data_IF_905362545011
#
_entry.id   IF_905362545011
#
_cell.length_a   1.000
_cell.length_b   1.000
_cell.length_c   1.000
_cell.angle_alpha   90.00
_cell.angle_beta   90.00
_cell.angle_gamma   90.00
#
_symmetry.space_group_name_H-M   'P 1'
#
loop_
_entity.id
_entity.type
_entity.pdbx_description
1 polymer ?
#
# COMPACT_ATOMS: atom_id res chain seq x y z
N UNK A 1 -0.87 -14.95 -6.79
CA UNK A 1 0.39 -14.76 -6.20
C UNK A 1 1.05 -15.34 -5.80
N UNK A 2 2.63 -14.74 -6.49
CA UNK A 2 3.98 -14.83 -6.20
C UNK A 2 4.65 -14.41 -5.63
N UNK A 3 5.17 -15.09 -4.35
CA UNK A 3 6.29 -14.36 -3.31
C UNK A 3 7.56 -15.49 -3.25
N UNK A 4 8.72 -15.00 -3.42
CA UNK A 4 9.87 -15.25 -4.04
C UNK A 4 10.90 -14.47 -2.59
N UNK A 5 11.69 -15.28 -1.96
CA UNK A 5 12.40 -15.14 -0.87
C UNK A 5 13.98 -15.47 -1.18
N UNK A 6 14.70 -14.33 -1.46
CA UNK A 6 16.43 -14.89 -1.80
C UNK A 6 17.11 -15.30 -0.29
N UNK A 7 17.57 -15.87 -0.40
CA UNK A 7 18.74 -15.91 0.60
C UNK A 7 20.14 -15.31 0.16
N UNK A 8 20.86 -14.89 0.73
CA UNK A 8 22.19 -14.44 1.02
C UNK A 8 23.14 -15.62 0.24
N UNK A 9 22.72 -16.91 0.27
CA UNK A 9 23.29 -18.23 0.18
C UNK A 9 23.37 -18.61 -0.99
N UNK A 10 21.98 -18.44 -1.62
CA UNK A 10 21.95 -18.20 -3.15
C UNK A 10 20.54 -19.20 -2.96
N UNK A 11 20.11 -19.93 -1.92
CA UNK A 11 18.85 -20.78 -1.82
C UNK A 11 17.66 -19.35 -2.36
N UNK A 12 16.66 -20.34 -2.77
CA UNK A 12 15.21 -19.60 -2.91
C UNK A 12 14.37 -20.18 -2.61
N UNK A 13 13.13 -19.68 -1.50
CA UNK A 13 11.85 -20.67 -1.86
C UNK A 13 10.68 -19.57 -2.35
N UNK A 14 10.05 -20.14 -3.41
CA UNK A 14 8.94 -19.65 -4.00
C UNK A 14 8.01 -20.23 -3.42
N UNK A 15 6.59 -19.35 -2.92
CA UNK A 15 5.61 -19.60 -2.28
C UNK A 15 4.34 -19.23 -3.65
N UNK A 16 3.50 -19.68 -4.06
CA UNK A 16 2.32 -19.54 -4.90
C UNK A 16 0.86 -20.25 -4.83
N UNK A 17 0.30 -18.83 -4.81
CA UNK A 17 -1.22 -18.92 -4.03
C UNK A 17 -2.00 -20.00 -5.15
N UNK A 18 -1.42 -20.09 -6.78
CA UNK A 18 -2.12 -20.56 -7.88
C UNK A 18 -1.84 -22.45 -8.07
N UNK A 19 -0.72 -22.39 -7.35
CA UNK A 19 -0.37 -24.15 -7.89
C UNK A 19 -0.11 -24.83 -6.57
N UNK A 20 -1.38 -26.22 -6.83
CA UNK A 20 -1.33 -27.34 -5.76
C UNK A 20 -2.07 -26.67 -4.64
N UNK A 21 -3.14 -25.47 -4.86
CA UNK A 21 -3.60 -25.91 -3.08
C UNK A 21 -5.46 -25.93 -3.37
N UNK A 22 -5.97 -26.00 -2.67
CA UNK A 22 -7.48 -27.06 -2.74
C UNK A 22 -7.91 -25.46 -3.09
N UNK A 23 -8.96 -25.87 -4.34
CA UNK A 23 -9.76 -24.85 -4.94
C UNK A 23 -10.71 -24.43 -4.48
N UNK A 24 -11.32 -25.26 -3.30
CA UNK A 24 -12.16 -24.33 -2.46
C UNK A 24 -12.09 -24.45 -0.76
N UNK A 25 -10.68 -24.03 -0.33
CA UNK A 25 -10.58 -24.63 1.34
C UNK A 25 -11.53 -24.33 2.02
N UNK A 26 -12.64 -23.50 1.95
CA UNK A 26 -13.83 -23.38 2.52
C UNK A 26 -15.38 -23.85 2.75
N UNK A 27 -15.30 -24.67 1.38
CA UNK A 27 -16.85 -24.88 0.70
C UNK A 27 -17.54 -25.55 1.46
N UNK A 28 -16.72 -26.11 2.67
CA UNK A 28 -17.57 -26.75 3.90
C UNK A 28 -18.26 -25.71 4.91
N UNK A 29 -17.58 -24.62 5.06
CA UNK A 29 -18.02 -23.63 5.91
C UNK A 29 -18.95 -22.03 5.19
N UNK A 30 -18.95 -22.36 4.02
CA UNK A 30 -19.40 -21.08 3.17
C UNK A 30 -19.06 -21.15 1.65
N UNK A 31 -19.64 -19.89 1.42
CA UNK A 31 -19.50 -20.12 -0.43
C UNK A 31 -18.33 -18.33 -0.54
N UNK A 32 -17.15 -18.95 -0.93
CA UNK A 32 -16.42 -17.92 -0.73
C UNK A 32 -15.95 -16.95 -2.00
N UNK A 33 -16.85 -15.97 -1.92
CA UNK A 33 -16.57 -15.04 -3.71
C UNK A 33 -15.76 -14.11 -3.52
N UNK A 34 -14.61 -14.00 -2.23
CA UNK A 34 -13.80 -12.94 -2.63
C UNK A 34 -12.81 -13.76 -1.50
N UNK A 35 -11.32 -14.24 -2.06
CA UNK A 35 -10.04 -14.28 -0.92
C UNK A 35 -8.75 -13.15 -0.73
N UNK A 36 -8.92 -12.94 0.35
CA UNK A 36 -7.87 -11.83 1.01
C UNK A 36 -6.51 -12.21 1.12
N UNK A 37 -5.77 -11.53 0.62
CA UNK A 37 -4.10 -12.09 1.37
C UNK A 37 -3.63 -10.83 2.28
N UNK A 38 -3.35 -10.62 3.04
CA UNK A 38 -2.87 -9.38 3.82
C UNK A 38 -1.10 -9.97 4.04
N UNK A 39 -0.49 -9.50 3.67
CA UNK A 39 1.04 -9.34 3.78
C UNK A 39 1.79 -8.76 4.19
N UNK A 40 1.99 -9.47 5.48
CA UNK A 40 2.14 -8.03 6.87
C UNK A 40 3.81 -8.06 6.93
N UNK A 41 4.27 -6.57 5.96
CA UNK A 41 5.71 -6.26 6.02
C UNK A 41 5.91 -5.52 7.11
N UNK A 42 4.84 -5.12 8.02
CA UNK A 42 4.87 -4.11 9.70
C UNK A 42 4.87 -4.90 10.61
N UNK A 43 5.45 -6.72 10.36
CA UNK A 43 5.17 -7.11 11.24
C UNK A 43 6.99 -8.24 10.97
N UNK A 44 7.52 -7.62 9.84
CA UNK A 44 8.59 -8.47 9.62
C UNK A 44 9.57 -8.75 10.49
N UNK A 45 10.18 -7.49 11.64
CA UNK A 45 11.08 -7.86 12.06
C UNK A 45 10.84 -8.49 14.02
N UNK A 46 9.42 -8.69 14.04
CA UNK A 46 8.56 -8.85 15.40
C UNK A 46 8.60 -10.70 15.22
N UNK A 47 7.98 -10.77 14.40
CA UNK A 47 7.28 -12.54 13.80
C UNK A 47 7.50 -13.19 12.21
N UNK A 48 8.38 -11.92 11.45
CA UNK A 48 8.95 -12.53 10.09
C UNK A 48 7.72 -12.77 9.32
N UNK A 49 7.87 -13.03 7.79
CA UNK A 49 7.24 -13.24 6.87
C UNK A 49 5.96 -13.80 6.81
N UNK A 50 4.87 -12.91 7.51
CA UNK A 50 3.51 -13.38 8.11
C UNK A 50 2.59 -12.90 6.53
N UNK A 51 1.31 -14.05 6.09
CA UNK A 51 0.71 -14.34 5.44
C UNK A 51 -0.68 -13.81 6.52
N UNK A 52 -2.02 -13.19 6.62
CA UNK A 52 -2.69 -13.19 6.95
C UNK A 52 -4.15 -13.43 5.55
N UNK A 53 -4.81 -14.54 6.56
CA UNK A 53 -5.72 -15.13 5.20
C UNK A 53 -7.64 -14.34 5.76
N UNK A 54 -8.09 -13.91 4.76
CA UNK A 54 -9.35 -13.67 4.79
C UNK A 54 -10.40 -14.45 3.68
N UNK A 55 -11.26 -14.88 3.54
CA UNK A 55 -12.63 -14.84 2.71
C UNK A 55 -13.66 -14.20 2.90
N UNK A 56 -14.61 -13.90 1.86
CA UNK A 56 -15.63 -12.83 1.79
C UNK A 56 -16.76 -14.17 1.38
N UNK A 57 -17.69 -14.52 2.51
CA UNK A 57 -18.37 -15.98 2.63
C UNK A 57 -20.09 -15.13 1.91
N UNK A 58 -20.02 -15.69 0.86
CA UNK A 58 -20.95 -14.99 -0.01
C UNK A 58 -22.69 -15.80 0.53
N UNK A 59 -23.08 -17.00 1.39
CA UNK A 59 -23.72 -17.18 2.10
C UNK A 59 -24.64 -16.83 2.49
N UNK A 60 -26.25 -16.76 2.91
CA UNK A 60 -27.23 -16.42 3.71
C UNK A 60 -26.62 -16.41 4.93
N UNK A 61 -26.05 -14.83 5.34
CA UNK A 61 -25.95 -15.28 6.99
C UNK A 61 -26.88 -14.04 7.52
N UNK A 62 -27.14 -14.39 8.89
CA UNK A 62 -28.26 -13.57 9.33
C UNK A 62 -27.32 -12.36 9.67
N UNK A 63 -26.43 -12.59 10.38
CA UNK A 63 -25.36 -10.75 10.29
C UNK A 63 -25.06 -10.27 9.37
N UNK A 64 -24.88 -9.94 7.96
CA UNK A 64 -24.77 -9.81 7.12
C UNK A 64 -25.18 -7.97 7.05
N UNK A 65 -24.04 -7.17 6.86
CA UNK A 65 -24.82 -5.11 6.50
C UNK A 65 -25.84 -5.56 5.67
N UNK A 66 -26.62 -4.69 5.53
CA UNK A 66 -27.60 -4.10 4.38
C UNK A 66 -27.87 -2.83 4.10
N UNK A 67 -27.31 -2.45 3.02
CA UNK A 67 -27.69 -1.26 2.73
C UNK A 67 -28.80 -1.24 1.59
N UNK A 68 -29.36 -0.31 1.60
CA UNK A 68 -30.52 0.27 0.97
C UNK A 68 -29.52 0.78 -0.30
N UNK A 69 -30.09 0.02 -1.81
CA UNK A 69 -29.38 0.42 -3.22
C UNK A 69 -30.92 1.31 -3.81
N UNK A 70 -30.21 3.18 -3.92
CA UNK A 70 -31.42 3.62 -4.66
C UNK A 70 -31.66 3.79 -5.90
N UNK A 71 -30.31 3.24 -6.66
CA UNK A 71 -30.84 3.40 -8.37
C UNK A 71 -31.43 2.21 -8.25
N UNK A 72 -31.61 0.79 -7.85
CA UNK A 72 -32.28 -0.30 -7.85
C UNK A 72 -33.13 -0.92 -6.85
N UNK A 73 -33.77 0.20 -6.39
CA UNK A 73 -34.72 0.05 -5.42
C UNK A 73 -34.67 -1.22 -4.71
N UNK A 74 -33.24 -2.04 -4.12
CA UNK A 74 -33.29 -3.26 -3.65
C UNK A 74 -32.52 -2.98 -2.53
N UNK A 75 -32.42 -3.89 -1.60
CA UNK A 75 -31.37 -4.11 -0.86
C UNK A 75 -30.35 -4.68 -1.16
N UNK A 76 -28.89 -4.85 -1.03
CA UNK A 76 -28.03 -5.14 -0.93
C UNK A 76 -27.34 -5.80 0.31
N UNK A 77 -27.26 -6.83 -0.08
CA UNK A 77 -26.38 -7.37 1.36
C UNK A 77 -25.20 -7.76 1.36
N UNK A 78 -23.93 -7.32 2.11
CA UNK A 78 -23.17 -7.57 2.16
C UNK A 78 -22.16 -8.85 2.42
N UNK A 79 -21.03 -9.35 1.29
CA UNK A 79 -20.63 -10.95 1.48
C UNK A 79 -19.91 -10.33 3.11
N UNK A 80 -19.87 -11.49 4.09
CA UNK A 80 -18.64 -11.17 5.48
C UNK A 80 -17.85 -11.74 5.21
N UNK A 81 -16.88 -10.81 5.73
CA UNK A 81 -15.65 -10.88 6.02
C UNK A 81 -15.42 -12.21 7.07
N UNK A 82 -14.59 -13.16 6.81
CA UNK A 82 -14.56 -14.54 7.96
C UNK A 82 -12.70 -14.49 8.01
N UNK A 83 -12.75 -14.99 9.06
CA UNK A 83 -11.39 -15.13 9.60
C UNK A 83 -10.49 -16.80 8.77
N UNK A 84 -9.33 -16.41 8.12
CA UNK A 84 -9.28 -17.58 7.77
C UNK A 84 -8.15 -18.34 8.85
N UNK A 85 -6.55 -18.78 8.20
CA UNK A 85 -5.45 -18.64 8.52
C UNK A 85 -3.91 -17.59 8.42
N UNK A 86 -3.43 -17.38 9.76
CA UNK A 86 -2.23 -16.63 9.68
C UNK A 86 -1.01 -17.75 9.21
N UNK A 87 0.07 -17.56 7.96
CA UNK A 87 0.51 -18.45 7.41
C UNK A 87 1.72 -17.82 7.52
N UNK A 88 3.08 -18.41 8.14
CA UNK A 88 3.97 -17.87 8.50
C UNK A 88 5.02 -18.02 7.18
N UNK A 89 5.39 -17.85 6.48
CA UNK A 89 6.65 -18.15 5.20
C UNK A 89 7.83 -18.14 5.81
N UNK A 90 8.28 -17.29 6.50
CA UNK A 90 9.92 -17.15 6.89
C UNK A 90 9.64 -16.82 8.30
N UNK A 91 10.05 -17.35 9.10
CA UNK A 91 10.37 -17.41 10.58
C UNK A 91 11.45 -15.98 10.84
N UNK A 92 11.37 -15.57 12.14
CA UNK A 92 12.04 -13.70 12.42
C UNK A 92 13.77 -14.55 12.39
N UNK A 93 14.14 -16.01 12.80
CA UNK A 93 15.39 -16.42 12.79
C UNK A 93 16.00 -16.13 11.10
N UNK A 94 15.49 -16.82 10.56
CA UNK A 94 15.91 -16.50 9.30
C UNK A 94 15.92 -15.62 8.41
N UNK A 95 15.36 -14.32 9.03
CA UNK A 95 15.52 -13.15 8.48
C UNK A 95 16.79 -12.02 7.99
N UNK A 96 17.51 -13.13 9.09
CA UNK A 96 18.65 -12.34 8.88
C UNK A 96 19.63 -12.99 8.10
N UNK A 97 19.24 -14.64 7.04
CA UNK A 97 19.76 -15.19 5.58
C UNK A 97 18.72 -14.45 4.66
N UNK A 98 18.47 -13.39 4.73
CA UNK A 98 17.16 -13.29 3.71
C UNK A 98 18.08 -11.77 2.64
N UNK A 99 18.44 -12.11 1.70
CA UNK A 99 19.29 -10.95 0.72
C UNK A 99 17.80 -9.80 0.30
N UNK A 100 16.89 -10.50 -0.30
CA UNK A 100 15.75 -9.68 -0.56
C UNK A 100 14.06 -10.74 -0.69
N UNK A 101 13.26 -10.02 -0.63
CA UNK A 101 11.35 -10.52 -1.29
C UNK A 101 11.12 -9.80 -2.29
N UNK A 102 10.72 -10.42 -3.20
CA UNK A 102 9.39 -9.98 -4.21
C UNK A 102 8.65 -10.64 -4.43
N UNK A 103 7.21 -9.96 -4.48
CA UNK A 103 6.15 -10.21 -4.75
C UNK A 103 5.22 -10.07 -6.22
N UNK A 104 4.46 -11.07 -6.27
CA UNK A 104 4.65 -10.92 -7.98
C UNK A 104 5.19 -9.87 -9.14
N UNK A 105 6.84 -10.39 -8.92
CA UNK A 105 7.90 -9.78 -9.48
C UNK A 105 8.30 -8.37 -9.00
N UNK A 106 7.39 -7.52 -8.36
CA UNK A 106 8.52 -6.45 -7.63
C UNK A 106 8.72 -6.49 -6.03
N UNK A 107 9.98 -6.06 -6.34
CA UNK A 107 11.12 -5.96 -4.79
C UNK A 107 10.07 -5.51 -3.81
N UNK A 108 9.94 -6.00 -2.75
CA UNK A 108 8.68 -5.99 -1.45
C UNK A 108 10.00 -5.61 -0.54
N UNK A 109 10.93 -6.01 0.06
CA UNK A 109 12.09 -5.89 0.81
C UNK A 109 13.45 -6.25 0.35
N UNK A 110 14.52 -5.53 0.58
CA UNK A 110 15.97 -6.03 0.42
C UNK A 110 16.72 -5.44 1.03
N UNK A 111 17.66 -6.24 1.56
CA UNK A 111 18.39 -5.86 2.35
C UNK A 111 19.42 -4.74 2.18
N UNK A 112 19.99 -4.04 3.11
CA UNK A 112 20.85 -2.82 2.61
C UNK A 112 21.84 -2.56 3.97
N UNK A 113 22.91 -2.77 3.77
CA UNK A 113 23.82 -3.25 4.98
C UNK A 113 23.49 -4.65 5.86
N UNK A 114 23.22 -3.86 7.08
CA UNK A 114 22.54 -5.20 8.27
C UNK A 114 21.38 -5.36 8.42
N UNK A 115 20.48 -4.33 7.54
CA UNK A 115 19.17 -4.21 7.82
C UNK A 115 18.27 -4.55 6.51
N UNK A 116 16.69 -5.19 7.13
CA UNK A 116 16.00 -5.09 5.80
C UNK A 116 15.38 -4.35 5.97
N UNK A 117 15.05 -3.42 4.60
CA UNK A 117 14.57 -2.36 4.14
C UNK A 117 13.17 -2.80 3.50
N UNK A 118 12.13 -2.31 4.08
CA UNK A 118 10.39 -2.38 4.08
C UNK A 118 10.64 -1.71 2.69
N UNK A 119 10.67 -2.12 1.45
CA UNK A 119 10.51 -1.43 0.19
C UNK A 119 9.12 -0.88 -0.16
N UNK A 120 8.23 -1.36 0.27
CA UNK A 120 7.00 -0.82 0.05
C UNK A 120 6.86 0.74 0.94
N UNK A 121 6.65 0.47 1.84
CA UNK A 121 7.31 1.94 2.81
C UNK A 121 7.57 2.79 2.43
N UNK A 122 9.19 2.39 1.83
CA UNK A 122 9.83 3.04 0.88
C UNK A 122 9.70 4.04 -0.26
N UNK A 123 9.16 3.25 -0.87
CA UNK A 123 8.55 3.43 -2.37
C UNK A 123 7.25 4.48 -2.17
N UNK A 124 6.24 3.96 -1.45
CA UNK A 124 5.17 4.91 -1.00
C UNK A 124 5.75 6.48 -0.56
N UNK A 125 6.96 6.75 0.57
CA UNK A 125 7.45 7.78 0.58
C UNK A 125 8.23 8.19 -0.88
N UNK A 126 8.70 7.89 -1.08
CA UNK A 126 9.43 8.28 -2.76
C UNK A 126 8.41 8.77 -3.55
N UNK A 127 7.76 8.34 -3.84
CA UNK A 127 6.82 8.38 -4.60
C UNK A 127 6.00 10.05 -4.43
N UNK A 128 5.87 10.42 -3.15
CA UNK A 128 5.45 11.89 -2.64
C UNK A 128 6.58 12.67 -2.46
N UNK A 129 7.79 12.13 -2.55
CA UNK A 129 8.76 13.29 -2.23
C UNK A 129 10.03 13.65 -3.29
N UNK A 130 9.96 12.87 -3.86
CA UNK A 130 10.90 12.03 -4.88
C UNK A 130 10.70 13.29 -6.08
N UNK A 131 11.71 13.46 -6.34
CA UNK A 131 11.75 14.76 -7.65
C UNK A 131 13.09 14.26 -8.39
N UNK A 132 13.27 14.48 -9.85
CA UNK A 132 14.63 14.57 -10.57
C UNK A 132 14.23 14.99 -11.61
N UNK A 133 15.05 14.90 -12.69
CA UNK A 133 14.81 15.49 -14.44
C UNK A 133 14.03 14.66 -14.87
N UNK A 134 13.25 13.72 -14.39
CA UNK A 134 12.23 12.81 -15.65
C UNK A 134 11.33 12.28 -14.03
N UNK A 135 10.96 12.79 -13.09
CA UNK A 135 9.67 12.45 -11.77
C UNK A 135 9.79 13.18 -11.48
N UNK A 136 8.60 13.89 -11.33
CA UNK A 136 8.09 14.70 -10.18
C UNK A 136 7.36 14.03 -8.93
N UNK A 137 7.67 14.62 -8.13
CA UNK A 137 6.64 13.77 -6.45
C UNK A 137 5.23 14.43 -6.90
N UNK A 138 4.62 13.66 -6.08
CA UNK A 138 3.33 14.05 -5.92
C UNK A 138 2.79 14.82 -5.38
N UNK A 139 3.72 15.48 -4.33
CA UNK A 139 3.52 16.68 -3.72
C UNK A 139 3.72 17.76 -4.66
N UNK A 140 4.96 17.90 -5.27
CA UNK A 140 5.03 19.25 -5.71
C UNK A 140 3.98 19.30 -7.26
N UNK A 141 3.40 18.13 -7.63
CA UNK A 141 2.42 18.02 -8.46
C UNK A 141 1.03 18.37 -7.95
N UNK A 142 1.04 18.16 -6.37
CA UNK A 142 -0.60 18.51 -6.03
C UNK A 142 -0.21 19.83 -5.56
N UNK A 143 0.51 20.60 -5.66
CA UNK A 143 0.84 21.82 -4.77
C UNK A 143 0.96 23.00 -6.28
N UNK A 144 1.54 22.30 -7.06
CA UNK A 144 1.57 22.96 -8.75
C UNK A 144 0.21 22.91 -8.90
N UNK A 145 -0.66 22.37 -9.13
CA UNK A 145 -2.24 21.98 -9.79
C UNK A 145 -2.70 22.62 -8.74
N UNK A 146 -2.73 22.75 -7.47
CA UNK A 146 -3.78 23.95 -6.37
C UNK A 146 -3.24 25.27 -6.89
N UNK A 147 -2.09 25.78 -6.71
CA UNK A 147 -1.53 27.19 -7.21
C UNK A 147 -1.97 27.59 -8.17
N UNK A 148 -2.04 26.51 -9.71
CA UNK A 148 -3.06 26.77 -10.61
C UNK A 148 -4.37 27.01 -10.41
N UNK A 149 -4.65 25.55 -9.88
CA UNK A 149 -6.29 26.11 -9.55
C UNK A 149 -6.96 27.54 -8.71
N UNK A 150 -6.21 28.01 -7.63
CA UNK A 150 -5.89 29.06 -7.29
C UNK A 150 -6.03 30.48 -8.10
N UNK A 151 -4.90 30.24 -8.75
CA UNK A 151 -4.78 31.78 -9.85
C UNK A 151 -5.79 31.56 -10.57
N UNK A 152 -6.16 30.45 -11.34
CA UNK A 152 -7.16 30.63 -12.07
C UNK A 152 -8.83 30.55 -11.91
N UNK A 153 -8.80 30.56 -10.35
CA UNK A 153 -10.15 30.85 -9.89
C UNK A 153 -10.48 31.97 -8.32
N UNK A 154 -10.08 32.98 -8.71
CA UNK A 154 -10.00 34.08 -7.82
C UNK A 154 -11.44 34.18 -6.86
N UNK A 155 -11.11 33.94 -5.66
CA UNK A 155 -12.56 34.33 -4.64
C UNK A 155 -13.20 32.57 -4.84
N UNK A 156 -12.99 31.71 -5.25
CA UNK A 156 -12.49 30.26 -4.63
C UNK A 156 -12.13 29.93 -3.55
N UNK A 157 -12.92 29.27 -2.43
CA UNK A 157 -12.04 29.22 -1.05
C UNK A 157 -10.88 27.76 -1.40
N UNK A 158 -10.30 27.47 -0.52
CA UNK A 158 -9.58 26.61 -0.72
C UNK A 158 -9.31 25.23 0.01
N UNK A 159 -10.60 25.29 0.75
CA UNK A 159 -11.26 23.74 0.64
C UNK A 159 -11.57 23.40 -0.42
N UNK A 160 -12.70 24.20 -1.22
CA UNK A 160 -13.41 24.08 -2.45
C UNK A 160 -12.68 23.74 -3.60
N UNK A 161 -11.19 24.14 -3.34
CA UNK A 161 -10.05 24.26 -5.01
C UNK A 161 -9.81 22.63 -4.49
N UNK A 162 -9.18 22.52 -3.33
CA UNK A 162 -8.85 21.40 -2.85
C UNK A 162 -9.80 20.12 -3.29
N UNK A 163 -10.70 20.44 -2.92
CA UNK A 163 -11.80 19.18 -3.02
C UNK A 163 -12.21 18.62 -4.74
N UNK A 164 -11.84 19.70 -5.48
CA UNK A 164 -11.89 19.65 -7.15
C UNK A 164 -10.69 18.92 -7.36
N UNK A 165 -9.66 18.97 -7.01
CA UNK A 165 -8.54 18.28 -7.37
C UNK A 165 -8.22 16.69 -6.44
N UNK A 166 -9.80 16.20 -5.85
CA UNK A 166 -9.85 15.28 -4.69
C UNK A 166 -9.05 15.53 -3.62
N UNK A 167 -8.30 16.60 -3.30
CA UNK A 167 -7.53 16.27 -2.06
C UNK A 167 -8.67 17.05 -0.84
N UNK A 168 -8.26 16.48 0.46
CA UNK A 168 -8.70 16.94 1.56
C UNK A 168 -8.13 18.11 1.87
N UNK A 169 -8.58 19.39 2.18
CA UNK A 169 -7.64 20.43 2.54
C UNK A 169 -6.29 20.50 3.74
N UNK A 170 -6.57 19.57 4.44
CA UNK A 170 -5.41 18.95 5.37
C UNK A 170 -4.46 18.35 4.50
N UNK A 171 -4.85 17.93 3.51
CA UNK A 171 -3.80 17.25 3.12
C UNK A 171 -3.24 18.23 2.07
N UNK A 172 -3.40 19.11 1.50
CA UNK A 172 -2.50 20.01 0.71
C UNK A 172 -1.58 21.04 1.84
N UNK A 173 -1.86 21.24 3.27
CA UNK A 173 -1.28 21.82 4.34
C UNK A 173 -0.45 21.10 4.10
N UNK A 174 -0.07 19.68 4.83
CA UNK A 174 0.72 19.02 5.05
C UNK A 174 1.98 18.70 3.84
N UNK A 175 1.25 19.22 2.52
CA UNK A 175 2.47 19.17 1.24
C UNK A 175 2.62 20.02 1.53
N UNK A 176 2.44 21.81 1.87
CA UNK A 176 2.54 22.81 1.82
C UNK A 176 4.00 22.75 2.53
N UNK A 177 3.36 22.42 3.98
CA UNK A 177 4.64 22.37 5.01
C UNK A 177 5.84 21.63 4.76
N UNK A 178 5.71 20.56 4.00
CA UNK A 178 6.73 19.37 3.75
C UNK A 178 7.69 19.74 2.54
N UNK A 179 7.27 20.49 1.75
CA UNK A 179 7.57 21.01 0.90
C UNK A 179 8.65 22.50 0.77
N UNK A 180 8.34 23.00 1.89
CA UNK A 180 8.49 24.18 2.63
C UNK A 180 9.76 23.93 3.76
N UNK A 181 9.63 23.11 4.03
CA UNK A 181 11.02 22.29 4.89
C UNK A 181 11.88 21.87 4.00
N UNK A 182 11.95 21.47 2.85
CA UNK A 182 13.42 21.14 1.65
C UNK A 182 13.42 21.86 0.78
N UNK A 183 12.81 23.36 0.85
CA UNK A 183 13.15 24.53 -0.20
C UNK A 183 14.31 25.49 0.52
N UNK A 184 14.55 24.78 1.68
CA UNK A 184 16.00 25.44 2.46
C UNK A 184 17.21 25.14 1.98
N UNK A 185 17.42 23.75 0.58
CA UNK A 185 18.84 23.62 0.38
C UNK A 185 18.92 23.93 -1.17
N UNK A 186 18.40 24.70 -1.61
CA UNK A 186 18.36 25.42 -3.30
C UNK A 186 19.20 26.48 -3.09
N UNK A 187 19.13 27.72 -2.40
CA UNK A 187 19.59 28.76 -2.61
C UNK A 187 21.06 28.93 -1.46
N UNK A 188 21.87 27.97 -2.07
CA UNK A 188 23.21 28.42 -1.22
C UNK A 188 24.63 27.78 -2.40
N UNK A 189 23.98 27.64 -3.66
CA UNK A 189 24.56 27.37 -4.92
C UNK A 189 25.47 28.92 -5.48
N UNK A 190 25.33 29.95 -4.67
CA UNK A 190 25.39 31.82 -5.62
C UNK A 190 26.14 32.28 -4.05
N UNK A 191 27.55 31.74 -4.09
CA UNK A 191 28.54 32.36 -3.51
C UNK A 191 29.93 31.49 -4.16
N UNK A 192 30.46 32.69 -5.12
CA UNK A 192 32.27 33.00 -4.79
C UNK A 192 32.99 31.75 -6.11
N UNK A 193 32.97 31.46 -6.97
CA UNK A 193 34.72 32.46 -7.51
C UNK A 193 34.55 31.97 -8.83
#
# INVERSE_FOLDING_TARGET
MQIIVYYQNGKLDVFSTDNFTANEPWAKQGLNLATELTVRLDLLDDEGLIIDLYWYDGSEAGNAVETPDDDTRTVIRHALRRQGRRIRLVSQEELEHIAQITIDGELAVWRQGGYLINGVMFKNQELLCFSNDSVTSMNRRASSVFEYLKNANPGISEETLSAMMGYPLGAMQQIKDAEAANSEEDDDDDFDE
#
